data_IF_193732310220
#
_entry.id   IF_193732310220
#
_cell.length_a   1.000
_cell.length_b   1.000
_cell.length_c   1.000
_cell.angle_alpha   90.00
_cell.angle_beta   90.00
_cell.angle_gamma   90.00
#
_symmetry.space_group_name_H-M   'P 1'
#
loop_
_entity.id
_entity.type
_entity.pdbx_description
1 polymer ?
#
# COMPACT_ATOMS: atom_id res chain seq x y z
N UNK A 1 -4.17 -4.13 31.16
CA UNK A 1 -3.30 -3.99 30.09
C UNK A 1 -1.62 -3.31 30.11
N UNK A 2 -1.06 -3.67 30.27
CA UNK A 2 0.79 -2.79 29.99
C UNK A 2 0.64 -2.29 28.80
N UNK A 3 1.18 -1.05 29.13
CA UNK A 3 1.48 0.07 28.19
C UNK A 3 2.44 -0.45 26.97
N UNK A 4 3.42 -1.37 27.03
CA UNK A 4 4.12 -2.16 25.87
C UNK A 4 2.82 -2.93 24.85
N UNK A 5 1.36 -3.56 26.08
CA UNK A 5 0.94 -4.74 24.98
C UNK A 5 -0.19 -3.22 24.12
N UNK A 6 -0.29 -2.38 24.87
CA UNK A 6 -1.34 -1.30 23.89
C UNK A 6 -0.58 -0.83 22.55
N UNK A 7 0.89 -0.53 22.34
CA UNK A 7 1.73 -0.23 22.02
C UNK A 7 1.91 -1.11 20.50
N UNK A 8 1.77 -2.46 21.14
CA UNK A 8 2.32 -3.30 19.82
C UNK A 8 0.71 -3.56 19.71
N UNK A 9 -0.71 -3.50 20.08
CA UNK A 9 -1.58 -3.15 19.49
C UNK A 9 -2.01 -2.77 18.31
N UNK A 10 -1.77 -1.30 18.73
CA UNK A 10 -1.67 0.08 17.71
C UNK A 10 -0.88 -0.09 16.84
N UNK A 11 0.20 -0.81 16.64
CA UNK A 11 1.20 -0.79 15.31
C UNK A 11 0.68 -2.29 14.41
N UNK A 12 -0.20 -3.29 15.29
CA UNK A 12 -0.49 -3.84 14.07
C UNK A 12 -1.95 -3.46 13.30
N UNK A 13 -2.57 -2.83 14.30
CA UNK A 13 -3.85 -2.09 13.99
C UNK A 13 -3.49 -0.89 12.52
N UNK A 14 -1.98 -0.30 12.87
CA UNK A 14 -2.02 0.55 11.76
C UNK A 14 -1.48 0.10 10.28
N UNK A 15 -0.52 -1.14 10.49
CA UNK A 15 -0.28 -1.78 10.10
C UNK A 15 -1.52 -2.46 9.04
N UNK A 16 -2.36 -3.17 9.34
CA UNK A 16 -3.54 -3.69 9.22
C UNK A 16 -4.52 -2.81 8.38
N UNK A 17 -4.89 -1.78 8.65
CA UNK A 17 -5.84 -0.63 8.19
C UNK A 17 -4.72 0.04 6.59
N UNK A 18 -3.40 -0.03 6.72
CA UNK A 18 -2.46 0.47 5.61
C UNK A 18 -2.58 -0.68 4.31
N UNK A 19 -2.32 -1.74 5.03
CA UNK A 19 -2.77 -2.70 4.16
C UNK A 19 -4.30 -2.65 3.29
N UNK A 20 -5.04 -2.83 3.99
CA UNK A 20 -6.35 -2.76 3.44
C UNK A 20 -6.60 -1.30 2.61
N UNK A 21 -5.94 0.19 3.08
CA UNK A 21 -6.10 1.45 1.89
C UNK A 21 -5.57 1.13 0.71
N UNK A 22 -4.45 0.03 1.06
CA UNK A 22 -3.82 -0.07 -0.47
C UNK A 22 -3.79 -1.06 -1.45
N UNK A 23 -4.47 -1.78 -0.92
CA UNK A 23 -5.44 -2.59 -1.61
C UNK A 23 -6.09 -2.07 -3.19
N UNK A 24 -6.05 -0.88 -3.70
CA UNK A 24 -6.24 -0.28 -4.97
C UNK A 24 -5.10 0.07 -5.47
N UNK A 25 -4.08 0.62 -4.74
CA UNK A 25 -3.02 0.70 -5.02
C UNK A 25 -2.09 -0.30 -5.59
N UNK A 26 -2.32 -1.35 -4.76
CA UNK A 26 -1.63 -2.56 -5.35
C UNK A 26 -2.35 -3.24 -6.38
N UNK A 27 -3.76 -2.95 -6.74
CA UNK A 27 -4.63 -4.04 -8.05
C UNK A 27 -4.27 -2.83 -8.80
N UNK A 28 -3.64 -1.62 -8.87
CA UNK A 28 -3.37 -0.77 -9.57
C UNK A 28 -1.85 -1.19 -10.65
N UNK A 29 -1.17 -1.76 -9.30
CA UNK A 29 0.50 -2.01 -9.94
C UNK A 29 0.41 -3.34 -10.47
N UNK A 30 -0.34 -4.44 -10.14
CA UNK A 30 -0.89 -5.37 -10.70
C UNK A 30 -1.19 -5.48 -12.22
N UNK A 31 -2.10 -4.08 -12.65
CA UNK A 31 -2.50 -3.43 -13.59
C UNK A 31 -1.29 -3.33 -14.98
N UNK A 32 -1.04 -2.83 -14.26
CA UNK A 32 0.89 -2.27 -14.52
C UNK A 32 1.53 -3.21 -15.24
N UNK A 33 2.32 -4.00 -14.00
CA UNK A 33 3.01 -5.18 -14.40
C UNK A 33 2.18 -6.01 -15.81
N UNK A 34 0.90 -6.45 -15.79
CA UNK A 34 0.49 -6.65 -16.63
C UNK A 34 0.43 -6.45 -18.02
N UNK A 35 0.19 -4.88 -17.76
CA UNK A 35 0.58 -4.36 -19.28
C UNK A 35 2.31 -4.07 -19.65
N UNK A 36 3.33 -4.10 -18.76
CA UNK A 36 4.74 -4.71 -19.22
C UNK A 36 4.68 -6.15 -19.48
N UNK A 37 4.24 -7.11 -19.20
CA UNK A 37 4.54 -8.32 -20.06
C UNK A 37 4.24 -8.20 -21.11
N UNK A 38 3.40 -6.96 -21.97
CA UNK A 38 3.08 -7.03 -22.70
C UNK A 38 4.50 -6.70 -23.72
N UNK A 39 5.72 -6.31 -22.97
CA UNK A 39 6.57 -5.75 -23.61
C UNK A 39 8.01 -6.41 -23.44
N UNK A 40 7.84 -7.02 -22.06
CA UNK A 40 8.91 -7.81 -21.26
C UNK A 40 8.33 -8.89 -20.24
N UNK A 41 8.65 -10.22 -20.40
CA UNK A 41 7.90 -11.59 -19.71
C UNK A 41 8.50 -11.36 -18.40
N UNK A 42 7.29 -11.41 -17.55
CA UNK A 42 6.53 -11.28 -16.39
C UNK A 42 6.30 -12.37 -15.73
N UNK A 43 6.95 -13.62 -15.09
CA UNK A 43 6.65 -14.36 -14.06
C UNK A 43 5.73 -13.73 -12.85
N UNK A 44 4.33 -13.87 -13.48
CA UNK A 44 3.44 -13.90 -11.97
C UNK A 44 3.37 -14.81 -10.84
N UNK A 45 3.72 -15.98 -11.18
CA UNK A 45 3.81 -17.28 -10.31
C UNK A 45 4.70 -17.01 -9.14
N UNK A 46 5.96 -15.85 -9.35
CA UNK A 46 6.97 -15.47 -8.35
C UNK A 46 6.57 -14.52 -7.66
N UNK A 47 6.72 -15.10 -6.22
CA UNK A 47 6.92 -14.31 -4.63
C UNK A 47 7.61 -12.99 -4.85
N UNK A 48 8.62 -12.91 -5.54
CA UNK A 48 9.29 -11.76 -6.00
C UNK A 48 8.02 -10.54 -7.06
N UNK A 49 7.60 -10.73 -7.44
CA UNK A 49 7.10 -9.93 -8.33
C UNK A 49 5.50 -10.02 -7.65
N UNK A 50 5.08 -10.42 -7.30
CA UNK A 50 4.12 -10.31 -5.86
C UNK A 50 4.54 -9.25 -4.46
N UNK A 51 5.73 -9.59 -4.07
CA UNK A 51 6.33 -8.58 -3.71
C UNK A 51 6.24 -7.29 -3.84
N UNK A 52 6.84 -6.89 -5.17
CA UNK A 52 7.36 -5.66 -6.01
C UNK A 52 6.02 -4.91 -5.90
N UNK A 53 4.59 -6.16 -6.46
CA UNK A 53 3.58 -4.81 -6.56
C UNK A 53 3.26 -4.62 -5.53
N UNK A 54 2.92 -5.52 -4.55
CA UNK A 54 2.75 -5.09 -3.28
C UNK A 54 4.04 -3.88 -2.79
N UNK A 55 4.57 -4.14 -2.55
CA UNK A 55 5.53 -2.57 -1.83
C UNK A 55 5.60 -1.00 -2.87
N UNK A 56 5.37 -1.46 -4.14
CA UNK A 56 5.04 -0.17 -4.79
C UNK A 56 3.54 0.36 -4.36
N UNK A 57 2.26 -0.89 -4.44
CA UNK A 57 1.09 -0.23 -3.84
C UNK A 57 0.98 0.44 -2.49
N UNK A 58 2.01 -0.04 -1.81
CA UNK A 58 1.93 0.46 -0.57
C UNK A 58 2.67 2.31 -0.33
N UNK A 59 3.36 1.59 -1.29
CA UNK A 59 4.82 3.45 -1.32
C UNK A 59 3.73 4.24 -1.96
N UNK A 60 2.64 3.67 -3.39
CA UNK A 60 2.43 4.98 -3.80
C UNK A 60 0.86 5.39 -2.59
N UNK A 61 0.39 4.37 -1.84
CA UNK A 61 -0.85 4.88 -1.48
C UNK A 61 -0.01 5.75 -0.14
N UNK A 62 1.24 5.71 0.22
CA UNK A 62 2.13 6.74 1.46
C UNK A 62 2.25 7.77 0.81
N UNK A 63 2.57 7.95 -0.92
CA UNK A 63 3.13 8.93 -1.14
C UNK A 63 1.63 9.53 -1.20
N UNK A 64 0.05 9.11 -1.45
CA UNK A 64 -1.05 10.05 -2.00
C UNK A 64 -1.31 10.44 -0.58
N UNK A 65 -1.49 9.41 0.41
CA UNK A 65 -1.95 10.03 1.88
C UNK A 65 -0.70 11.09 2.27
N UNK A 66 0.26 11.06 1.98
CA UNK A 66 1.47 12.37 2.02
C UNK A 66 1.05 13.64 1.34
N UNK A 67 0.23 14.39 0.88
CA UNK A 67 0.20 15.02 -0.37
C UNK A 67 -0.54 16.02 1.00
N UNK A 68 -0.26 16.84 0.60
CA UNK A 68 -0.37 17.89 1.73
C UNK A 68 -1.96 18.60 1.63
N UNK A 69 -2.54 18.38 0.30
CA UNK A 69 -3.71 18.96 -0.60
C UNK A 69 -4.79 17.88 0.25
N UNK A 70 -5.01 16.66 0.73
CA UNK A 70 -5.55 15.78 1.58
C UNK A 70 -6.02 16.19 3.34
N UNK A 71 -5.01 16.65 3.85
CA UNK A 71 -5.15 17.20 5.28
C UNK A 71 -5.73 18.66 4.97
N UNK A 72 -5.17 19.79 3.98
CA UNK A 72 -6.24 21.23 4.00
C UNK A 72 -7.42 21.01 3.45
N UNK A 73 -7.62 19.73 3.03
CA UNK A 73 -9.51 19.36 2.15
C UNK A 73 -10.24 18.94 3.74
N UNK A 74 -9.61 17.98 4.32
CA UNK A 74 -10.01 17.37 5.87
C UNK A 74 -10.34 18.79 6.82
N UNK A 75 -9.08 19.16 6.79
CA UNK A 75 -9.49 20.67 8.25
C UNK A 75 -10.48 21.43 7.69
N UNK A 76 -10.98 21.72 6.11
CA UNK A 76 -12.11 22.82 6.10
C UNK A 76 -13.19 23.09 6.09
N UNK A 77 -14.12 21.52 6.82
CA UNK A 77 -14.90 20.86 7.15
C UNK A 77 -14.92 20.57 8.47
#
# INVERSE_FOLDING_TARGET
>A
MTLYLKKFLAVIIVLAVLAVISLPAIGATYLLAWLIDFLVTINFDSSLTHGVCIFLGVAWTLASINTDKALNTLARW
#
